data_IF_990383480057
#
_entry.id   IF_990383480057
#
_cell.length_a   1.000
_cell.length_b   1.000
_cell.length_c   1.000
_cell.angle_alpha   90.00
_cell.angle_beta   90.00
_cell.angle_gamma   90.00
#
_symmetry.space_group_name_H-M   'P 1'
#
loop_
_entity.id
_entity.type
_entity.pdbx_description
1 polymer ?
#
# COMPACT_ATOMS: atom_id res chain seq x y z
N UNK A 1 12.91 28.01 10.09
CA UNK A 1 14.61 27.72 9.56
C UNK A 1 14.64 26.04 10.12
N UNK A 2 15.35 25.40 8.33
CA UNK A 2 15.46 26.38 6.96
C UNK A 2 15.09 25.00 6.20
N UNK A 3 14.13 25.47 5.08
CA UNK A 3 13.80 24.85 4.56
C UNK A 3 15.20 24.49 3.08
N UNK A 4 15.63 23.47 3.16
CA UNK A 4 16.39 23.07 1.81
C UNK A 4 16.16 23.25 0.55
N UNK A 5 16.05 24.12 0.25
CA UNK A 5 15.65 23.66 -1.11
C UNK A 5 16.35 23.67 -2.39
N UNK A 6 16.59 21.91 -3.17
CA UNK A 6 16.98 21.68 -4.44
C UNK A 6 16.25 21.99 -5.16
N UNK A 7 16.20 22.96 -5.98
CA UNK A 7 15.64 23.49 -7.42
C UNK A 7 16.71 22.44 -7.78
N UNK A 8 16.16 21.14 -9.13
CA UNK A 8 17.00 20.79 -10.07
C UNK A 8 15.99 21.50 -11.48
N UNK A 9 16.69 22.06 -12.59
CA UNK A 9 16.51 22.80 -13.34
C UNK A 9 15.92 21.91 -14.83
N UNK A 10 15.16 21.31 -14.56
CA UNK A 10 14.60 20.39 -15.69
C UNK A 10 12.78 20.59 -15.57
N UNK A 11 12.26 21.28 -16.38
CA UNK A 11 10.61 21.92 -16.24
C UNK A 11 9.61 20.51 -16.41
N UNK A 12 9.90 19.88 -15.87
CA UNK A 12 8.72 18.51 -15.47
C UNK A 12 8.96 18.45 -13.74
N UNK A 13 8.01 19.24 -13.00
CA UNK A 13 7.26 18.43 -11.82
C UNK A 13 7.00 17.27 -11.36
N UNK A 14 8.30 16.68 -11.29
CA UNK A 14 8.05 15.53 -10.91
C UNK A 14 8.17 15.45 -9.24
N UNK A 15 7.11 16.10 -8.82
CA UNK A 15 7.03 16.23 -7.13
C UNK A 15 6.96 14.26 -7.04
N UNK A 16 8.04 13.91 -6.55
CA UNK A 16 8.60 12.67 -6.09
C UNK A 16 7.80 12.61 -4.67
N UNK A 17 6.37 11.86 -5.38
CA UNK A 17 5.09 12.39 -4.49
C UNK A 17 5.70 11.17 -3.46
N UNK A 18 6.05 12.40 -2.21
CA UNK A 18 6.38 11.62 -0.65
C UNK A 18 5.31 10.85 -0.11
N UNK A 19 4.52 10.48 -0.86
CA UNK A 19 3.35 9.88 -0.80
C UNK A 19 3.66 8.07 -0.63
N UNK A 20 3.46 7.40 0.01
CA UNK A 20 3.91 5.85 -0.01
C UNK A 20 2.54 5.63 -1.03
N UNK A 21 2.98 5.14 -2.23
CA UNK A 21 2.27 4.43 -3.55
C UNK A 21 1.62 3.31 -3.07
N UNK A 22 0.55 3.30 -2.86
CA UNK A 22 -0.40 2.33 -2.83
C UNK A 22 -0.87 1.29 -3.79
N UNK A 23 -0.20 0.17 -4.22
CA UNK A 23 -0.51 -0.57 -5.58
C UNK A 23 -1.49 -1.72 -4.86
N UNK A 24 -2.21 -2.17 -5.66
CA UNK A 24 -3.17 -3.08 -6.15
C UNK A 24 -2.25 -4.38 -6.52
N UNK A 25 -2.38 -5.51 -5.99
CA UNK A 25 -1.78 -6.65 -6.53
C UNK A 25 -2.73 -7.51 -6.75
N UNK A 26 -2.58 -8.75 -7.28
CA UNK A 26 -3.33 -10.17 -7.21
C UNK A 26 -2.83 -11.10 -6.62
N UNK A 27 -2.86 -12.14 -5.83
CA UNK A 27 -2.74 -13.64 -5.72
C UNK A 27 -3.03 -14.46 -7.00
N UNK A 28 -2.25 -15.74 -6.84
CA UNK A 28 -2.48 -17.08 -7.84
C UNK A 28 -4.21 -17.43 -7.56
N UNK A 29 -4.68 -16.82 -6.18
CA UNK A 29 -5.66 -17.73 -5.63
C UNK A 29 -7.12 -16.54 -5.67
N UNK A 30 -6.61 -15.27 -7.09
CA UNK A 30 -7.36 -14.53 -7.41
C UNK A 30 -7.66 -13.49 -6.11
N UNK A 31 -7.28 -13.84 -5.06
CA UNK A 31 -7.38 -12.57 -3.89
C UNK A 31 -6.36 -11.01 -4.13
N UNK A 32 -7.32 -10.24 -3.75
CA UNK A 32 -6.19 -9.10 -3.92
C UNK A 32 -5.25 -8.48 -2.55
N UNK A 33 -4.44 -8.40 -2.95
CA UNK A 33 -3.22 -7.27 -1.93
C UNK A 33 -2.76 -6.39 -1.73
N UNK A 34 -2.85 -5.46 -1.36
CA UNK A 34 -2.61 -3.65 -0.90
C UNK A 34 -1.13 -4.10 -0.53
N UNK A 35 -0.18 -3.26 -1.58
CA UNK A 35 1.28 -3.48 -1.37
C UNK A 35 1.51 -1.75 -0.91
N UNK A 36 2.17 -1.84 -0.11
CA UNK A 36 2.70 -0.30 0.67
C UNK A 36 4.06 -0.17 0.75
N UNK A 37 4.89 0.89 0.50
CA UNK A 37 6.70 0.32 1.04
C UNK A 37 7.09 -0.60 1.15
N UNK A 38 6.96 -1.65 0.40
CA UNK A 38 6.72 -2.99 0.18
C UNK A 38 7.24 -3.81 1.09
N UNK A 39 5.43 -3.74 1.84
CA UNK A 39 4.96 -4.33 2.99
C UNK A 39 3.58 -4.98 2.43
N UNK A 40 3.24 -5.86 2.37
CA UNK A 40 1.77 -6.58 1.87
C UNK A 40 0.58 -6.28 2.77
N UNK A 41 -0.67 -5.99 2.23
CA UNK A 41 -1.81 -6.33 3.33
C UNK A 41 -3.08 -7.08 2.69
N UNK A 42 -3.91 -7.33 3.80
CA UNK A 42 -4.86 -8.39 3.04
C UNK A 42 -5.91 -8.11 3.58
N UNK A 43 -6.99 -8.09 2.85
CA UNK A 43 -8.22 -7.44 2.98
C UNK A 43 -8.95 -8.69 4.46
N UNK A 44 -8.86 -8.16 5.69
CA UNK A 44 -9.82 -9.65 6.69
C UNK A 44 -11.21 -9.01 6.93
N UNK A 45 -11.13 -7.81 6.74
CA UNK A 45 -12.59 -7.40 7.30
C UNK A 45 -12.94 -6.60 6.11
N UNK A 46 -14.68 -6.54 5.45
CA UNK A 46 -15.59 -5.83 4.55
C UNK A 46 -16.69 -5.68 5.13
N UNK A 47 -16.69 -4.28 4.76
CA UNK A 47 -18.05 -4.26 5.26
C UNK A 47 -19.19 -2.69 4.47
N UNK A 48 -19.89 -2.17 4.32
CA UNK A 48 -20.55 -1.59 3.37
C UNK A 48 -20.11 -0.40 2.81
N UNK A 49 -19.23 0.31 3.29
CA UNK A 49 -18.54 1.52 3.76
C UNK A 49 -17.04 1.48 3.19
N UNK A 50 -16.75 0.41 3.74
CA UNK A 50 -15.33 0.39 3.91
C UNK A 50 -14.83 -1.22 4.15
N UNK A 51 -13.19 -1.92 3.65
CA UNK A 51 -12.44 -2.27 3.81
C UNK A 51 -11.39 -2.14 4.92
N UNK A 52 -11.28 -3.47 6.03
CA UNK A 52 -9.88 -3.06 6.83
C UNK A 52 -8.83 -4.08 6.07
N UNK A 53 -7.90 -3.31 5.71
CA UNK A 53 -6.29 -4.66 5.44
C UNK A 53 -5.55 -4.43 6.07
N UNK A 54 -5.15 -5.55 6.70
CA UNK A 54 -3.93 -5.84 7.66
C UNK A 54 -2.40 -5.76 6.85
N UNK A 55 -1.20 -6.20 7.74
CA UNK A 55 -0.15 -6.63 7.50
C UNK A 55 -0.26 -8.00 7.33
N UNK A 56 0.13 -8.35 6.17
CA UNK A 56 0.30 -10.10 5.70
C UNK A 56 1.12 -10.82 6.73
N UNK A 57 1.99 -10.20 7.60
CA UNK A 57 2.51 -10.73 8.92
C UNK A 57 1.86 -11.51 10.00
N UNK A 58 1.13 -10.69 10.24
CA UNK A 58 0.18 -10.74 10.79
C UNK A 58 0.64 -10.83 12.71
N UNK A 59 0.18 -11.41 13.72
CA UNK A 59 0.39 -11.64 14.92
C UNK A 59 0.96 -10.35 15.97
N UNK A 60 2.01 -10.29 15.86
CA UNK A 60 2.23 -8.60 16.58
C UNK A 60 2.80 -7.56 15.80
N UNK A 61 2.77 -7.68 14.37
CA UNK A 61 2.35 -6.87 13.27
C UNK A 61 0.90 -6.22 13.82
N UNK A 62 0.74 -4.78 13.66
CA UNK A 62 -0.38 -3.91 13.73
C UNK A 62 -0.85 -3.17 12.65
N UNK A 63 0.30 -3.14 12.02
CA UNK A 63 -0.11 -2.10 10.93
C UNK A 63 -1.76 -2.53 10.13
N UNK A 64 -2.24 -1.52 9.75
CA UNK A 64 -3.14 -1.65 8.79
C UNK A 64 -3.46 -0.07 7.89
N UNK A 65 -4.38 -0.59 6.90
CA UNK A 65 -5.33 0.30 6.18
C UNK A 65 -7.06 0.24 6.64
N UNK A 66 -7.30 1.06 6.32
CA UNK A 66 -9.02 1.26 6.21
C UNK A 66 -9.06 2.11 4.77
N UNK A 67 -9.66 1.32 3.95
CA UNK A 67 -10.03 2.02 2.40
C UNK A 67 -11.45 1.74 1.82
N UNK A 68 -11.95 3.10 1.60
CA UNK A 68 -13.33 2.69 1.04
C UNK A 68 -14.05 1.40 0.33
N UNK A 69 -15.33 0.91 0.29
CA UNK A 69 -15.32 -0.11 -0.39
C UNK A 69 -15.41 -0.06 -1.83
N UNK A 70 -14.97 0.47 -2.62
CA UNK A 70 -15.25 0.73 -4.10
C UNK A 70 -14.89 -0.31 -4.85
N UNK A 71 -15.36 -0.50 -5.71
CA UNK A 71 -15.93 -2.50 -7.02
C UNK A 71 -14.27 -1.95 -7.48
N UNK A 72 -14.10 -0.68 -8.31
CA UNK A 72 -12.94 -0.11 -9.15
C UNK A 72 -11.52 0.28 -7.81
N UNK A 73 -10.46 -0.35 -8.01
CA UNK A 73 -8.70 0.01 -7.32
C UNK A 73 -9.27 1.79 -7.50
N UNK A 74 -9.32 2.17 -8.86
CA UNK A 74 -8.84 3.40 -9.03
C UNK A 74 -9.69 4.67 -8.12
N UNK A 75 -10.68 4.10 -7.67
CA UNK A 75 -11.79 5.24 -6.72
C UNK A 75 -11.97 4.95 -5.46
N UNK A 76 -10.65 3.84 -5.29
CA UNK A 76 -10.46 3.54 -3.55
C UNK A 76 -10.03 4.67 -2.86
N UNK A 77 -10.24 5.14 -1.99
CA UNK A 77 -9.63 6.65 -0.67
C UNK A 77 -9.14 5.68 0.06
N UNK A 78 -7.95 5.96 0.73
CA UNK A 78 -7.27 5.86 2.03
C UNK A 78 -8.41 6.37 3.32
N UNK A 79 -8.73 5.50 3.97
CA UNK A 79 -9.30 6.58 4.88
C UNK A 79 -8.19 6.99 6.10
N UNK A 80 -7.57 5.63 6.73
CA UNK A 80 -6.48 5.93 7.88
C UNK A 80 -5.66 4.81 7.34
N UNK A 81 -4.52 5.23 7.89
CA UNK A 81 -3.30 4.32 7.68
C UNK A 81 -2.56 4.47 8.60
N UNK A 82 -2.14 2.96 8.92
CA UNK A 82 -1.03 2.96 10.11
C UNK A 82 0.25 2.28 9.86
N UNK A 83 1.00 2.53 9.64
CA UNK A 83 2.41 2.19 8.63
C UNK A 83 3.74 1.46 9.24
N UNK A 84 3.74 1.62 10.26
CA UNK A 84 4.76 1.52 11.30
C UNK A 84 4.84 -0.23 11.43
N UNK A 85 5.98 -0.85 11.49
CA UNK A 85 5.85 -2.29 11.11
C UNK A 85 7.19 -2.62 12.70
N UNK A 86 7.03 -3.97 12.97
CA UNK A 86 8.02 -4.41 14.03
C UNK A 86 8.69 -5.67 13.43
N UNK A 87 8.59 -5.42 12.00
CA UNK A 87 9.55 -6.99 11.56
C UNK A 87 9.66 -5.90 9.88
N UNK A 88 10.82 -6.51 9.25
CA UNK A 88 11.75 -6.11 8.23
C UNK A 88 9.86 -6.81 7.21
N UNK A 89 10.78 -5.73 5.60
CA UNK A 89 9.98 -6.35 4.73
C UNK A 89 9.59 -7.54 3.95
N UNK A 90 8.85 -8.26 3.62
CA UNK A 90 8.78 -9.44 2.78
C UNK A 90 9.46 -9.44 1.59
N UNK A 91 10.37 -10.62 1.39
CA UNK A 91 10.82 -10.63 -0.04
C UNK A 91 9.51 -11.34 -0.86
N UNK A 92 9.13 -10.21 -1.94
CA UNK A 92 8.23 -10.79 -2.86
C UNK A 92 8.65 -9.82 -4.33
N UNK A 93 8.01 -10.62 -5.57
CA UNK A 93 8.45 -9.92 -6.76
C UNK A 93 6.78 -9.40 -7.29
N UNK A 94 6.47 -8.35 -7.63
CA UNK A 94 4.92 -7.91 -8.96
C UNK A 94 5.11 -8.31 -10.43
N UNK A 95 4.78 -9.39 -10.81
CA UNK A 95 4.80 -9.40 -12.49
C UNK A 95 3.43 -9.13 -12.83
N UNK A 96 2.61 -8.64 -13.95
CA UNK A 96 1.60 -8.36 -14.51
C UNK A 96 0.83 -8.25 -13.96
N UNK A 97 0.70 -7.44 -12.58
CA UNK A 97 0.00 -7.20 -11.31
C UNK A 97 0.11 -8.63 -10.50
N UNK A 98 0.70 -9.53 -10.25
CA UNK A 98 0.88 -10.64 -9.63
C UNK A 98 1.88 -10.54 -8.87
N UNK A 99 1.54 -11.20 -7.64
CA UNK A 99 2.15 -11.01 -6.20
C UNK A 99 2.79 -12.56 -6.47
N UNK A 100 3.80 -12.71 -6.43
CA UNK A 100 5.03 -13.71 -6.33
C UNK A 100 5.64 -13.75 -5.32
N UNK A 101 5.53 -14.75 -4.28
CA UNK A 101 6.81 -15.06 -3.34
C UNK A 101 7.88 -15.64 -3.62
N UNK A 102 9.24 -14.86 -3.27
CA UNK A 102 10.60 -15.30 -3.65
C UNK A 102 10.38 -16.29 -2.27
#
# INVERSE_FOLDING_TARGET
MLLSTNVIPTGILIYVCLFPVLQWVKKKDGKELAVVNGYTFYCHKSNVKTKTWSCTKGGFCKARLIITNEIRAAHRTVVSAKLEHVHPPPAFIISNGYYVKI
#
